data_IF_327856452240
#
_entry.id   IF_327856452240
#
_cell.length_a   1.000
_cell.length_b   1.000
_cell.length_c   1.000
_cell.angle_alpha   90.00
_cell.angle_beta   90.00
_cell.angle_gamma   90.00
#
_symmetry.space_group_name_H-M   'P 1'
#
loop_
_entity.id
_entity.type
_entity.pdbx_description
1 polymer ?
#
# COMPACT_ATOMS: atom_id res chain seq x y z
N UNK A 1 -28.39 -14.71 -42.08
CA UNK A 1 -26.95 -14.25 -43.27
C UNK A 1 -27.81 -12.99 -43.57
N UNK A 2 -26.87 -12.02 -43.53
CA UNK A 2 -27.46 -10.75 -44.53
C UNK A 2 -26.76 -10.36 -45.81
N UNK A 3 -27.97 -10.28 -46.60
CA UNK A 3 -26.81 -9.94 -48.07
C UNK A 3 -26.46 -7.97 -47.85
N UNK A 4 -26.02 -7.31 -48.44
CA UNK A 4 -25.84 -6.18 -48.55
C UNK A 4 -27.31 -5.71 -49.84
N UNK A 5 -26.88 -6.10 -51.07
CA UNK A 5 -28.05 -5.35 -52.08
C UNK A 5 -29.23 -6.12 -51.29
N UNK A 6 -29.86 -6.82 -50.46
CA UNK A 6 -31.18 -7.14 -50.68
C UNK A 6 -31.53 -5.78 -48.74
N UNK A 7 -30.37 -5.53 -47.89
CA UNK A 7 -30.23 -4.65 -47.42
C UNK A 7 -30.36 -2.90 -47.74
N UNK A 8 -29.61 -2.89 -49.23
CA UNK A 8 -29.41 -1.62 -49.46
C UNK A 8 -31.29 -1.27 -50.34
N UNK A 9 -31.97 -2.40 -50.84
CA UNK A 9 -33.25 -2.17 -51.41
C UNK A 9 -34.50 -1.85 -50.12
N UNK A 10 -34.26 -2.96 -49.28
CA UNK A 10 -35.37 -2.55 -47.80
C UNK A 10 -35.06 -1.44 -47.01
N UNK A 11 -33.66 -0.90 -46.74
CA UNK A 11 -33.48 0.26 -46.12
C UNK A 11 -33.54 1.29 -46.82
N UNK A 12 -33.97 1.32 -48.57
CA UNK A 12 -33.64 2.58 -49.50
C UNK A 12 -32.44 3.28 -49.24
N UNK A 13 -31.33 2.70 -49.09
CA UNK A 13 -29.77 3.63 -48.80
C UNK A 13 -29.24 3.48 -49.92
N UNK A 14 -28.37 3.56 -50.08
CA UNK A 14 -27.11 3.36 -51.30
C UNK A 14 -26.18 2.10 -50.50
N UNK A 15 -25.72 1.27 -50.99
CA UNK A 15 -24.66 0.30 -50.60
C UNK A 15 -23.58 1.14 -49.46
N UNK A 16 -23.01 2.51 -49.52
CA UNK A 16 -22.44 3.13 -49.29
C UNK A 16 -22.87 3.29 -47.61
N UNK A 17 -23.68 3.70 -47.80
CA UNK A 17 -24.81 4.01 -46.42
C UNK A 17 -24.49 2.04 -45.55
N UNK A 18 -24.75 1.61 -45.97
CA UNK A 18 -24.59 -0.09 -45.21
C UNK A 18 -23.32 -0.36 -44.98
N UNK A 19 -21.80 0.25 -45.39
CA UNK A 19 -20.64 0.43 -45.25
C UNK A 19 -20.50 0.82 -43.57
N UNK A 20 -21.01 1.89 -43.87
CA UNK A 20 -20.98 3.24 -42.66
C UNK A 20 -21.59 2.41 -41.53
N UNK A 21 -22.80 1.50 -41.19
CA UNK A 21 -23.22 0.50 -40.42
C UNK A 21 -22.33 -0.68 -40.19
N UNK A 22 -21.86 -1.17 -41.20
CA UNK A 22 -21.13 -2.39 -40.95
C UNK A 22 -20.32 -2.41 -40.44
N UNK A 23 -19.42 -1.36 -40.82
CA UNK A 23 -17.86 -1.14 -40.55
C UNK A 23 -17.58 -1.03 -38.91
N UNK A 24 -19.07 -0.29 -38.60
CA UNK A 24 -19.14 -0.14 -36.84
C UNK A 24 -19.37 -1.11 -35.91
N UNK A 25 -20.39 -2.33 -36.43
CA UNK A 25 -20.82 -3.34 -36.11
C UNK A 25 -19.35 -5.03 -36.17
N UNK A 26 -18.81 -4.60 -37.35
CA UNK A 26 -17.54 -5.26 -37.32
C UNK A 26 -16.31 -4.41 -36.43
N UNK A 27 -16.35 -3.51 -36.56
CA UNK A 27 -15.54 -2.85 -35.80
C UNK A 27 -15.70 -3.40 -33.73
N UNK A 28 -16.93 -3.24 -33.48
CA UNK A 28 -17.49 -3.63 -32.44
C UNK A 28 -17.74 -5.34 -31.74
N UNK A 29 -17.39 -6.15 -33.04
CA UNK A 29 -17.57 -7.41 -33.26
C UNK A 29 -18.50 -8.06 -33.24
N UNK A 30 -19.67 -7.64 -33.73
CA UNK A 30 -21.19 -8.07 -33.59
C UNK A 30 -21.43 -8.55 -34.79
N UNK A 31 -20.81 -8.69 -36.23
CA UNK A 31 -20.82 -9.18 -37.67
C UNK A 31 -19.65 -9.16 -38.08
N UNK A 32 -19.85 -10.28 -39.04
CA UNK A 32 -18.53 -11.20 -39.75
C UNK A 32 -18.72 -10.81 -41.12
N UNK A 33 -17.54 -10.41 -41.53
CA UNK A 33 -17.87 -10.58 -43.24
C UNK A 33 -17.20 -12.25 -43.81
N UNK A 34 -18.72 -12.79 -44.44
CA UNK A 34 -18.18 -13.62 -45.06
C UNK A 34 -17.34 -14.22 -46.73
N UNK A 35 -18.23 -13.18 -47.21
CA UNK A 35 -17.14 -13.12 -48.73
C UNK A 35 -18.25 -11.71 -49.04
N UNK A 36 -17.79 -11.68 -50.46
CA UNK A 36 -18.67 -10.25 -51.30
C UNK A 36 -20.27 -10.29 -50.96
N UNK A 37 -20.13 -9.17 -50.82
CA UNK A 37 -22.06 -8.66 -50.41
C UNK A 37 -22.46 -9.74 -49.25
N UNK A 38 -21.69 -10.34 -48.58
CA UNK A 38 -22.66 -11.43 -47.68
C UNK A 38 -21.98 -11.40 -46.25
N UNK A 39 -22.49 -10.95 -45.27
CA UNK A 39 -21.92 -11.11 -43.82
C UNK A 39 -23.18 -11.93 -42.91
N UNK A 40 -22.81 -11.98 -41.59
CA UNK A 40 -23.05 -13.07 -40.81
C UNK A 40 -23.18 -11.89 -39.74
N UNK A 41 -24.14 -11.86 -38.70
CA UNK A 41 -24.21 -11.68 -37.25
C UNK A 41 -23.68 -13.11 -36.52
N UNK A 42 -22.38 -12.69 -35.66
CA UNK A 42 -21.96 -13.64 -34.94
C UNK A 42 -22.43 -13.55 -33.41
N UNK A 43 -23.06 -12.52 -33.33
CA UNK A 43 -23.78 -11.60 -32.13
C UNK A 43 -22.00 -11.16 -31.36
N UNK A 44 -22.08 -10.57 -30.26
CA UNK A 44 -21.21 -10.19 -29.62
C UNK A 44 -20.64 -10.91 -28.65
N UNK A 45 -19.83 -11.69 -29.02
CA UNK A 45 -19.04 -12.70 -28.34
C UNK A 45 -17.64 -11.83 -27.72
N UNK A 46 -17.40 -10.64 -28.24
CA UNK A 46 -15.98 -10.34 -27.10
C UNK A 46 -16.70 -9.92 -26.26
N UNK A 47 -17.62 -10.08 -25.83
CA UNK A 47 -18.10 -9.24 -24.42
C UNK A 47 -18.04 -10.43 -23.28
N UNK A 48 -17.70 -11.87 -23.72
CA UNK A 48 -17.65 -12.69 -22.61
C UNK A 48 -16.65 -12.82 -22.27
N UNK A 49 -15.15 -12.64 -22.72
CA UNK A 49 -13.91 -12.74 -22.26
C UNK A 49 -13.95 -11.42 -21.56
N UNK A 50 -14.41 -10.37 -21.91
CA UNK A 50 -14.29 -9.36 -21.09
C UNK A 50 -15.30 -9.56 -19.47
N UNK A 51 -16.30 -10.06 -20.11
CA UNK A 51 -17.25 -10.21 -18.75
C UNK A 51 -16.53 -11.40 -17.84
N UNK A 52 -16.01 -12.35 -18.16
CA UNK A 52 -14.81 -13.06 -17.42
C UNK A 52 -13.66 -12.61 -16.60
N UNK A 53 -13.32 -11.72 -17.33
CA UNK A 53 -11.96 -10.92 -16.66
C UNK A 53 -12.60 -9.81 -15.70
N UNK A 54 -13.49 -9.44 -15.64
CA UNK A 54 -14.28 -8.61 -14.61
C UNK A 54 -14.63 -9.09 -13.71
N UNK A 55 -15.33 -10.28 -13.99
CA UNK A 55 -16.00 -11.70 -12.66
C UNK A 55 -14.65 -11.98 -11.99
N UNK A 56 -13.39 -12.17 -12.90
CA UNK A 56 -12.27 -12.79 -11.96
C UNK A 56 -11.81 -11.66 -11.01
N UNK A 57 -11.85 -10.51 -11.98
CA UNK A 57 -11.21 -9.08 -11.35
C UNK A 57 -12.11 -8.83 -9.58
N UNK A 58 -13.26 -8.99 -9.78
CA UNK A 58 -14.52 -8.41 -8.99
C UNK A 58 -14.37 -9.52 -7.36
N UNK A 59 -13.83 -11.19 -7.66
CA UNK A 59 -13.84 -11.66 -6.87
C UNK A 59 -12.22 -11.83 -6.22
N UNK A 60 -11.46 -11.49 -7.11
CA UNK A 60 -9.73 -11.08 -6.48
C UNK A 60 -9.87 -9.66 -5.57
N UNK A 61 -10.77 -9.10 -5.67
CA UNK A 61 -11.12 -7.82 -5.04
C UNK A 61 -11.48 -7.94 -3.83
N UNK A 62 -12.56 -8.96 -3.55
CA UNK A 62 -13.51 -9.56 -2.82
C UNK A 62 -12.66 -10.14 -1.58
N UNK A 63 -11.61 -11.15 -2.33
CA UNK A 63 -10.21 -11.99 -1.68
C UNK A 63 -9.69 -11.01 -0.85
N UNK A 64 -8.75 -9.63 -1.66
CA UNK A 64 -7.89 -8.87 -0.90
C UNK A 64 -8.54 -8.10 0.35
N UNK A 65 -10.17 -7.68 0.08
CA UNK A 65 -10.85 -6.94 1.34
C UNK A 65 -10.72 -7.75 2.63
N UNK A 66 -10.94 -9.73 2.60
CA UNK A 66 -11.35 -10.38 3.42
C UNK A 66 -9.83 -10.30 3.93
N UNK A 67 -8.61 -10.55 3.11
CA UNK A 67 -7.44 -10.55 3.75
C UNK A 67 -7.47 -9.52 4.83
N UNK A 68 -7.35 -8.24 4.05
CA UNK A 68 -6.91 -6.80 4.71
C UNK A 68 -7.50 -6.76 5.88
N UNK A 69 -9.15 -7.00 6.02
CA UNK A 69 -10.11 -7.10 6.69
C UNK A 69 -9.23 -8.14 7.89
N UNK A 70 -8.56 -9.49 7.75
CA UNK A 70 -8.14 -9.95 8.90
C UNK A 70 -6.41 -9.76 9.39
N UNK A 71 -5.88 -8.97 8.51
CA UNK A 71 -5.09 -8.39 8.96
C UNK A 71 -5.11 -7.22 10.18
N UNK A 72 -6.16 -6.86 9.81
CA UNK A 72 -6.55 -5.50 10.69
C UNK A 72 -6.72 -5.78 11.90
N UNK A 73 -7.56 -7.39 11.99
CA UNK A 73 -8.09 -7.85 13.17
C UNK A 73 -6.49 -8.25 14.07
N UNK A 74 -5.97 -8.57 13.03
CA UNK A 74 -4.59 -9.15 13.65
C UNK A 74 -3.80 -8.13 14.68
N UNK A 75 -3.54 -6.76 13.60
CA UNK A 75 -2.74 -5.71 13.94
C UNK A 75 -3.25 -4.92 15.48
N UNK A 76 -5.18 -4.93 15.52
CA UNK A 76 -5.88 -4.85 16.44
C UNK A 76 -5.44 -5.70 17.86
N UNK A 77 -5.57 -6.86 17.69
CA UNK A 77 -5.11 -7.93 18.31
C UNK A 77 -3.46 -7.84 19.32
N UNK A 78 -2.92 -7.83 18.28
CA UNK A 78 -1.40 -7.95 18.46
C UNK A 78 -1.28 -6.52 19.53
N UNK A 79 -1.59 -5.37 18.66
CA UNK A 79 -1.52 -3.79 19.49
C UNK A 79 -1.65 -3.66 20.82
N UNK A 80 -2.75 -4.92 20.68
CA UNK A 80 -3.81 -4.84 22.08
C UNK A 80 -2.96 -5.61 23.65
N UNK A 81 -2.40 -6.40 22.70
CA UNK A 81 -1.56 -7.52 23.67
C UNK A 81 -0.10 -6.61 23.85
N UNK A 82 0.51 -6.22 23.05
CA UNK A 82 1.52 -5.00 23.40
C UNK A 82 1.22 -4.27 24.41
N UNK A 83 0.36 -3.50 23.92
CA UNK A 83 -0.26 -2.36 25.42
C UNK A 83 -0.58 -3.33 26.93
N UNK A 84 -1.33 -4.11 26.77
CA UNK A 84 -1.01 -4.93 27.77
C UNK A 84 -0.05 -4.92 28.53
N UNK A 85 0.93 -5.95 28.20
CA UNK A 85 2.27 -6.45 28.53
C UNK A 85 3.10 -5.50 28.88
N UNK A 86 3.15 -3.89 28.26
CA UNK A 86 3.62 -2.80 28.97
C UNK A 86 3.35 -2.48 30.18
N UNK A 87 2.02 -2.41 30.04
CA UNK A 87 1.37 -1.91 31.33
C UNK A 87 1.34 -2.81 32.50
N UNK A 88 1.42 -4.23 32.66
CA UNK A 88 1.33 -5.39 33.42
C UNK A 88 2.70 -5.18 33.93
N UNK A 89 3.94 -4.83 33.20
CA UNK A 89 5.20 -5.19 33.57
C UNK A 89 6.30 -3.47 33.53
N UNK A 90 5.43 -2.65 34.02
CA UNK A 90 5.92 -1.26 33.84
C UNK A 90 7.21 -1.33 34.92
N UNK A 91 7.53 -1.88 35.67
CA UNK A 91 8.15 -2.22 37.03
C UNK A 91 9.86 -2.65 36.16
N UNK A 92 9.63 -3.55 35.20
CA UNK A 92 10.39 -4.27 34.23
C UNK A 92 10.79 -3.59 33.30
N UNK A 93 10.40 -2.85 32.79
CA UNK A 93 10.85 -1.87 31.56
C UNK A 93 11.71 -0.75 31.79
N UNK A 94 13.00 -1.40 32.03
CA UNK A 94 14.49 -0.76 31.67
C UNK A 94 15.47 -1.48 31.09
N UNK A 95 16.39 -0.88 30.97
CA UNK A 95 17.99 -1.61 30.43
C UNK A 95 19.06 -1.38 31.67
N UNK A 96 19.94 -2.62 31.42
CA UNK A 96 20.99 -2.15 32.94
C UNK A 96 21.97 -1.22 32.04
N UNK A 97 22.71 -1.50 32.82
CA UNK A 97 24.09 -0.79 32.01
C UNK A 97 24.86 -1.81 31.16
N UNK A 98 25.35 -3.07 31.94
CA UNK A 98 25.59 -4.13 30.97
C UNK A 98 25.18 -4.11 29.44
N UNK A 99 23.91 -3.53 29.49
CA UNK A 99 23.04 -4.17 28.34
C UNK A 99 23.46 -2.49 27.26
N UNK A 100 23.65 -1.61 27.78
CA UNK A 100 24.04 -0.77 26.57
C UNK A 100 25.35 -0.83 26.57
N UNK A 101 26.43 -0.93 27.21
CA UNK A 101 27.75 -1.71 27.00
C UNK A 101 27.56 -2.67 25.93
N UNK A 102 26.99 -4.03 26.21
CA UNK A 102 27.13 -4.81 24.91
C UNK A 102 26.86 -4.36 23.99
N UNK A 103 25.59 -3.57 23.74
CA UNK A 103 24.96 -2.77 22.54
C UNK A 103 26.20 -2.20 21.79
N UNK A 104 26.49 -1.11 23.07
CA UNK A 104 28.23 -0.54 22.14
C UNK A 104 29.23 -1.36 21.91
N UNK A 105 29.40 -2.03 22.03
CA UNK A 105 30.84 -3.32 21.89
C UNK A 105 30.07 -3.72 20.99
N UNK A 106 28.99 -4.45 20.36
CA UNK A 106 28.33 -5.20 19.05
C UNK A 106 28.12 -4.44 18.06
N UNK A 107 28.64 -3.01 17.96
CA UNK A 107 28.72 -2.05 16.93
C UNK A 107 30.01 -2.89 15.91
N UNK A 108 29.46 -2.43 14.26
CA UNK A 108 30.38 -3.00 13.39
C UNK A 108 31.52 -1.75 13.25
N UNK A 109 31.40 -0.15 13.34
CA UNK A 109 32.22 0.61 13.85
C UNK A 109 31.87 1.27 15.26
N UNK A 110 33.25 2.06 15.42
CA UNK A 110 33.06 1.92 16.86
C UNK A 110 32.98 3.94 17.30
N UNK A 111 31.11 3.85 18.14
CA UNK A 111 30.93 5.33 17.83
C UNK A 111 31.57 6.08 18.93
N UNK A 112 32.63 5.26 20.00
CA UNK A 112 32.69 6.11 20.47
C UNK A 112 32.02 6.53 22.17
N UNK A 113 30.57 6.58 21.80
CA UNK A 113 30.08 7.20 23.19
C UNK A 113 28.78 6.75 22.14
N UNK A 114 27.28 6.33 23.03
CA UNK A 114 25.95 6.13 23.33
C UNK A 114 25.07 7.60 23.44
N UNK A 115 24.16 8.15 23.15
CA UNK A 115 23.22 9.22 23.64
C UNK A 115 21.93 8.46 24.15
N UNK A 116 21.40 8.35 25.26
CA UNK A 116 20.35 7.84 25.55
C UNK A 116 19.21 9.11 25.59
N UNK A 117 18.12 9.27 25.16
CA UNK A 117 16.97 10.37 25.14
C UNK A 117 15.43 10.15 25.93
N UNK A 118 15.60 10.53 26.50
CA UNK A 118 14.11 9.91 27.36
C UNK A 118 13.13 11.25 26.85
N UNK A 119 12.20 11.22 26.18
CA UNK A 119 11.57 12.18 26.05
C UNK A 119 9.89 11.42 26.50
N UNK A 120 9.13 12.58 26.98
CA UNK A 120 7.51 11.80 26.65
C UNK A 120 6.90 11.85 25.23
N UNK A 121 5.41 11.40 25.34
CA UNK A 121 4.56 11.13 24.15
C UNK A 121 4.32 12.69 23.28
N UNK A 122 4.94 12.52 22.08
CA UNK A 122 4.78 14.58 21.33
C UNK A 122 6.61 14.79 21.35
N UNK A 123 7.36 14.66 21.94
CA UNK A 123 8.20 14.72 21.63
C UNK A 123 9.52 14.54 20.67
N UNK A 124 9.45 15.21 19.27
CA UNK A 124 10.14 15.62 18.03
C UNK A 124 11.82 15.23 18.22
N UNK A 125 11.98 14.81 17.49
CA UNK A 125 13.56 14.72 16.62
C UNK A 125 13.45 14.80 15.11
N UNK A 126 14.49 15.89 15.06
CA UNK A 126 14.80 16.00 13.38
C UNK A 126 16.63 16.11 13.29
N UNK A 127 16.75 15.14 12.39
CA UNK A 127 18.74 15.77 12.23
C UNK A 127 18.81 16.76 10.94
N UNK A 128 19.38 17.57 11.35
CA UNK A 128 19.79 18.71 10.42
C UNK A 128 21.55 18.77 10.17
N UNK A 129 21.60 19.60 9.17
CA UNK A 129 23.06 19.75 8.60
C UNK A 129 23.95 20.11 9.34
N UNK A 130 24.01 20.96 10.55
CA UNK A 130 24.75 20.99 11.72
C UNK A 130 24.40 20.17 12.65
N UNK A 131 23.46 19.13 12.79
CA UNK A 131 23.56 18.36 14.26
C UNK A 131 22.23 18.11 14.23
N UNK A 132 21.68 17.42 15.82
CA UNK A 132 20.53 17.02 16.05
C UNK A 132 19.47 17.64 16.76
N UNK A 133 18.49 17.92 17.01
CA UNK A 133 17.47 19.21 17.30
C UNK A 133 16.18 17.99 17.86
N UNK A 134 16.34 18.24 18.83
CA UNK A 134 15.42 17.65 20.25
C UNK A 134 14.30 18.51 20.75
N UNK A 135 13.23 18.43 20.33
CA UNK A 135 11.61 19.34 20.89
C UNK A 135 10.95 18.44 21.91
N UNK A 136 11.62 19.10 23.23
CA UNK A 136 10.52 18.37 24.48
C UNK A 136 9.62 18.46 24.41
N UNK A 137 8.32 17.48 24.98
CA UNK A 137 7.17 17.68 25.45
C UNK A 137 7.35 18.87 26.31
N UNK A 138 5.57 18.69 27.18
CA UNK A 138 5.51 19.96 28.02
C UNK A 138 5.98 20.08 29.23
N UNK A 139 6.74 18.77 29.70
CA UNK A 139 7.45 18.57 30.95
C UNK A 139 9.11 18.32 31.17
N UNK A 140 9.59 19.07 29.58
CA UNK A 140 11.11 18.51 29.75
C UNK A 140 11.55 17.36 29.02
N UNK A 141 12.84 17.49 28.78
CA UNK A 141 13.45 15.90 28.91
C UNK A 141 14.66 15.54 29.06
N UNK A 142 15.21 14.25 29.41
CA UNK A 142 16.14 13.23 30.26
C UNK A 142 17.49 13.26 29.04
N UNK A 143 18.47 13.29 29.12
CA UNK A 143 19.24 13.14 28.29
C UNK A 143 21.19 12.51 29.06
N UNK A 144 21.19 11.54 28.47
CA UNK A 144 21.87 10.03 29.42
C UNK A 144 23.23 9.98 28.27
N UNK A 145 24.51 10.75 28.41
CA UNK A 145 25.23 10.31 27.51
C UNK A 145 26.08 8.68 27.97
N UNK A 146 26.24 7.90 27.60
CA UNK A 146 27.59 6.66 28.04
C UNK A 146 28.56 6.33 27.20
N UNK A 147 29.50 6.35 27.64
CA UNK A 147 30.89 6.26 27.25
C UNK A 147 31.07 4.46 26.60
N UNK A 148 32.13 4.50 26.49
CA UNK A 148 32.37 2.46 26.04
C UNK A 148 33.14 1.89 27.39
N UNK A 149 33.39 2.91 28.93
CA UNK A 149 33.90 2.54 29.67
C UNK A 149 32.74 2.29 30.83
N UNK A 150 31.08 2.34 30.16
CA UNK A 150 30.07 2.57 31.05
C UNK A 150 29.91 4.23 31.53
N UNK A 151 30.57 4.77 31.65
CA UNK A 151 30.61 6.21 32.47
C UNK A 151 29.38 7.09 31.81
N UNK A 152 28.64 7.76 32.74
CA UNK A 152 27.27 8.41 32.96
C UNK A 152 27.25 9.74 32.60
N UNK A 153 27.03 10.83 31.78
CA UNK A 153 26.39 11.96 32.21
C UNK A 153 25.29 12.40 31.88
N UNK A 154 24.26 11.97 32.50
CA UNK A 154 23.02 12.64 32.59
C UNK A 154 22.34 14.34 32.60
N UNK A 155 21.54 14.91 31.96
CA UNK A 155 21.53 15.95 31.65
C UNK A 155 19.90 16.16 31.95
N UNK A 156 19.03 16.71 32.30
CA UNK A 156 17.78 17.01 32.17
C UNK A 156 17.71 18.71 31.90
N UNK A 157 16.92 18.56 30.63
CA UNK A 157 16.17 19.96 30.41
C UNK A 157 14.84 20.16 30.64
N UNK A 158 14.78 21.12 31.76
CA UNK A 158 13.33 21.27 32.20
C UNK A 158 12.65 22.51 31.17
N UNK A 159 11.83 22.67 31.12
CA UNK A 159 11.34 23.97 30.38
C UNK A 159 11.25 24.90 31.46
#
# INVERSE_FOLDING_TARGET
MLDINDATRELGVQKRRIYDITNVLEGIGYIQKIHKNKMKWVGGSMNLEAAREVMALDQMIETQILRNQSLEEEIMMLTQELRREAEDKTDLNYFLEEDLHDILSSLEEDPGSMLVIGVEEGGELSVQENGIVLQGSAQGMNLTKVDKRGRKDSFSILK
#
